data_IF_404650486491
#
_entry.id   IF_404650486491
#
_cell.length_a   1.000
_cell.length_b   1.000
_cell.length_c   1.000
_cell.angle_alpha   90.00
_cell.angle_beta   90.00
_cell.angle_gamma   90.00
#
_symmetry.space_group_name_H-M   'P 1'
#
loop_
_entity.id
_entity.type
_entity.pdbx_description
1 polymer ?
#
# COMPACT_ATOMS: atom_id res chain seq x y z
N UNK A 1 -5.11 -0.21 8.60
CA UNK A 1 -6.40 0.19 9.72
C UNK A 1 -7.60 -0.85 9.64
N UNK A 2 -8.17 -0.32 10.35
CA UNK A 2 -9.44 -1.24 10.65
C UNK A 2 -10.43 -2.04 9.59
N UNK A 3 -10.69 -0.73 8.72
CA UNK A 3 -11.56 -0.71 7.94
C UNK A 3 -10.44 -0.94 6.54
N UNK A 4 -9.92 -0.20 6.22
CA UNK A 4 -8.61 -1.38 5.30
C UNK A 4 -7.95 -2.41 5.24
N UNK A 5 -8.25 -3.28 6.59
CA UNK A 5 -7.49 -4.90 6.93
C UNK A 5 -8.93 -5.74 5.97
N UNK A 6 -10.04 -5.78 6.08
CA UNK A 6 -10.90 -6.71 5.92
C UNK A 6 -10.88 -6.13 4.30
N UNK A 7 -11.21 -5.04 3.97
CA UNK A 7 -11.06 -4.45 2.20
C UNK A 7 -9.53 -5.13 1.50
N UNK A 8 -8.68 -5.41 2.35
CA UNK A 8 -7.62 -5.69 1.32
C UNK A 8 -7.79 -7.41 1.40
N UNK A 9 -7.90 -7.50 2.68
CA UNK A 9 -7.84 -9.05 2.42
C UNK A 9 -8.86 -9.71 1.37
N UNK A 10 -9.88 -9.28 1.48
CA UNK A 10 -11.63 -9.35 0.23
C UNK A 10 -10.76 -9.10 -1.48
N UNK A 11 -9.55 -8.32 -1.54
CA UNK A 11 -8.94 -7.88 -2.73
C UNK A 11 -7.91 -9.46 -3.09
N UNK A 12 -7.43 -9.48 -1.64
CA UNK A 12 -6.68 -11.06 -2.00
C UNK A 12 -7.23 -12.27 -2.10
N UNK A 13 -8.35 -12.19 -1.43
CA UNK A 13 -9.02 -13.16 -2.13
C UNK A 13 -9.66 -13.18 -3.01
N UNK A 14 -10.18 -11.83 -3.74
CA UNK A 14 -10.67 -12.02 -5.24
C UNK A 14 -9.76 -12.25 -6.73
N UNK A 15 -8.34 -12.06 -6.30
CA UNK A 15 -7.18 -12.39 -6.93
C UNK A 15 -7.12 -13.74 -6.76
N UNK A 16 -6.94 -14.49 -5.73
CA UNK A 16 -7.01 -16.09 -5.93
C UNK A 16 -5.69 -17.06 -6.19
N UNK A 17 -4.72 -15.83 -6.27
CA UNK A 17 -3.57 -16.63 -6.56
C UNK A 17 -2.33 -16.95 -5.21
N UNK A 18 -3.20 -17.32 -4.12
CA UNK A 18 -2.27 -16.63 -2.86
C UNK A 18 -1.28 -17.56 -2.81
N UNK A 19 -1.31 -19.12 -3.23
CA UNK A 19 -0.66 -20.15 -3.13
C UNK A 19 0.77 -19.88 -4.42
N UNK A 20 0.50 -19.25 -5.42
CA UNK A 20 1.70 -18.84 -6.55
C UNK A 20 2.95 -17.30 -6.01
N UNK A 21 1.69 -16.51 -5.40
CA UNK A 21 2.64 -15.26 -5.40
C UNK A 21 3.79 -15.54 -3.97
N UNK A 22 4.74 -14.54 -4.20
CA UNK A 22 5.77 -14.43 -2.72
C UNK A 22 5.65 -13.24 -2.17
N UNK A 23 6.30 -13.65 -0.89
CA UNK A 23 6.08 -12.61 -0.08
C UNK A 23 6.97 -11.24 -0.79
N UNK A 24 6.11 -10.24 -0.41
CA UNK A 24 6.07 -9.09 -1.60
C UNK A 24 6.20 -8.75 -2.63
N UNK A 25 4.83 -9.52 -2.94
CA UNK A 25 4.50 -9.34 -4.40
C UNK A 25 3.95 -8.27 -4.99
N UNK A 26 3.22 -7.16 -3.85
CA UNK A 26 3.24 -5.83 -4.12
C UNK A 26 4.14 -5.10 -4.30
N UNK A 27 5.28 -5.40 -3.74
CA UNK A 27 6.61 -4.33 -4.12
C UNK A 27 7.00 -4.25 -5.71
N UNK A 28 6.61 -5.15 -5.88
CA UNK A 28 6.91 -5.31 -7.72
C UNK A 28 5.83 -5.18 -8.60
N UNK A 29 4.91 -5.27 -8.11
CA UNK A 29 3.48 -5.17 -8.52
C UNK A 29 2.75 -3.23 -8.92
N UNK A 30 3.89 -2.64 -8.71
CA UNK A 30 3.44 -1.07 -8.19
C UNK A 30 2.56 0.18 -9.25
N UNK A 31 2.40 -0.72 -10.48
CA UNK A 31 1.61 -0.01 -11.25
C UNK A 31 0.23 -0.15 -11.70
N UNK A 32 0.06 -1.12 -10.76
CA UNK A 32 -1.46 -1.83 -10.03
C UNK A 32 -2.01 -1.34 -8.83
N UNK A 33 -1.17 -0.17 -8.30
CA UNK A 33 -1.71 0.42 -7.30
C UNK A 33 -1.74 2.20 -7.62
N UNK A 34 -2.70 2.70 -6.44
CA UNK A 34 -2.42 4.16 -7.15
C UNK A 34 -1.75 4.95 -5.61
N UNK A 35 -0.64 5.12 -5.93
CA UNK A 35 -0.22 5.95 -5.41
C UNK A 35 -0.89 7.56 -4.56
N UNK A 36 -0.55 7.22 -3.35
CA UNK A 36 -1.04 8.59 -2.75
C UNK A 36 0.06 9.49 -2.05
N UNK A 37 -0.01 10.80 -3.24
CA UNK A 37 1.43 11.37 -3.46
C UNK A 37 1.18 12.83 -2.35
N UNK A 38 0.18 13.01 -1.60
CA UNK A 38 -0.29 14.07 -0.91
C UNK A 38 -0.94 13.44 0.71
N UNK A 39 -0.52 14.56 1.61
CA UNK A 39 -1.42 14.30 3.24
C UNK A 39 -0.11 13.96 4.24
N UNK A 40 -0.42 13.87 5.42
CA UNK A 40 0.18 13.39 6.83
C UNK A 40 -0.57 12.88 7.09
N UNK A 41 -0.17 11.83 8.16
CA UNK A 41 -0.26 11.14 9.46
C UNK A 41 0.10 12.04 10.78
N UNK A 42 0.80 13.17 10.57
CA UNK A 42 1.70 13.81 11.53
C UNK A 42 2.78 13.09 12.41
N UNK A 43 3.51 14.86 11.93
CA UNK A 43 5.11 13.92 12.15
C UNK A 43 5.58 14.51 13.68
N UNK A 44 6.72 13.46 13.55
CA UNK A 44 7.36 14.18 14.96
C UNK A 44 9.05 14.44 14.71
N UNK A 45 9.63 15.31 15.30
CA UNK A 45 10.70 15.98 14.95
C UNK A 45 12.11 15.25 14.79
N UNK A 46 11.71 14.12 15.05
CA UNK A 46 12.87 12.68 15.13
C UNK A 46 12.46 12.16 14.16
N UNK A 47 11.52 11.83 13.49
CA UNK A 47 10.83 11.61 12.56
C UNK A 47 11.44 11.50 10.97
N UNK A 48 11.93 10.77 10.13
CA UNK A 48 12.19 10.94 8.83
C UNK A 48 11.23 11.39 7.99
N UNK A 49 11.09 12.57 7.26
CA UNK A 49 9.91 12.93 6.50
C UNK A 49 8.98 12.07 6.21
N UNK A 50 9.61 11.01 4.89
CA UNK A 50 9.45 10.04 4.81
C UNK A 50 8.03 8.94 5.45
N UNK A 51 8.43 8.91 6.14
CA UNK A 51 7.45 8.23 7.33
C UNK A 51 6.30 8.73 7.42
N UNK A 52 5.84 10.24 7.71
CA UNK A 52 4.68 10.69 7.84
C UNK A 52 4.34 11.34 6.79
N UNK A 53 4.68 11.96 5.66
CA UNK A 53 4.06 12.42 4.59
C UNK A 53 4.51 11.75 3.32
N UNK A 54 3.08 11.71 2.80
CA UNK A 54 2.99 11.01 1.32
C UNK A 54 3.58 11.85 0.33
N UNK A 55 4.24 11.02 -0.83
CA UNK A 55 5.31 11.30 -1.79
C UNK A 55 5.10 10.27 -2.50
N UNK A 56 5.95 10.87 -3.51
CA UNK A 56 5.72 9.78 -5.06
C UNK A 56 6.97 8.42 -4.68
N UNK A 57 5.81 7.35 -4.57
CA UNK A 57 6.57 6.18 -4.43
C UNK A 57 6.16 5.19 -2.99
N UNK A 58 6.60 4.70 -2.47
CA UNK A 58 6.37 4.19 -1.30
C UNK A 58 6.64 5.93 -0.20
N UNK A 59 5.69 5.56 0.74
CA UNK A 59 6.26 6.26 2.43
C UNK A 59 5.05 5.91 3.06
N UNK A 60 5.60 6.33 4.51
CA UNK A 60 5.19 5.63 5.73
C UNK A 60 3.24 5.60 5.91
N UNK A 61 2.46 7.26 5.56
CA UNK A 61 1.53 7.42 5.58
C UNK A 61 0.89 5.87 4.93
N UNK A 62 1.11 5.54 3.69
CA UNK A 62 0.29 4.92 2.73
C UNK A 62 0.73 3.89 1.92
N UNK A 63 1.94 3.36 2.39
CA UNK A 63 2.85 2.14 1.44
C UNK A 63 2.95 2.68 0.25
N UNK A 64 2.92 1.84 -0.84
CA UNK A 64 2.88 1.95 -2.48
C UNK A 64 1.20 2.31 -2.55
N UNK A 65 0.39 2.58 -2.00
CA UNK A 65 -0.71 3.13 -1.92
C UNK A 65 -1.79 2.06 -2.14
N UNK A 66 -3.37 2.46 -2.38
CA UNK A 66 -4.21 1.48 -2.45
C UNK A 66 -4.59 0.64 -3.98
N UNK A 67 -5.47 -0.46 -3.55
CA UNK A 67 -6.08 -1.17 -4.86
C UNK A 67 -5.99 -0.78 -6.24
N UNK A 68 -5.35 -0.93 -7.62
CA UNK A 68 -5.73 -0.28 -8.83
C UNK A 68 -6.80 -2.13 -9.08
N UNK A 69 -7.49 -2.44 -8.80
CA UNK A 69 -7.82 -4.07 -9.18
C UNK A 69 -6.58 -4.83 -8.32
N UNK A 70 -6.81 -6.24 -8.66
CA UNK A 70 -6.67 -7.40 -8.22
C UNK A 70 -4.58 -7.39 -9.02
N UNK A 71 -4.15 -6.61 -10.06
CA UNK A 71 -2.87 -6.77 -10.20
C UNK A 71 -2.09 -7.01 -9.46
N UNK A 72 -1.96 -6.25 -8.16
CA UNK A 72 -0.67 -6.41 -6.90
C UNK A 72 -0.98 -7.70 -5.92
N UNK A 73 -1.93 -8.47 -6.44
CA UNK A 73 -2.59 -9.57 -4.99
C UNK A 73 -2.90 -10.30 -5.30
#
# INVERSE_FOLDING_TARGET
TSVASPIIASVYALAGNGASIAVGYPYSHRTSLWDITSGSNGCHRRVPVQQCTAGPGWDGPTGWGTPNGTGAF
#
